data_IF_139339557008
#
_entry.id   IF_139339557008
#
_cell.length_a   1.000
_cell.length_b   1.000
_cell.length_c   1.000
_cell.angle_alpha   90.00
_cell.angle_beta   90.00
_cell.angle_gamma   90.00
#
_symmetry.space_group_name_H-M   'P 1'
#
loop_
_entity.id
_entity.type
_entity.pdbx_description
1 polymer ?
#
# COMPACT_ATOMS: atom_id res chain seq x y z
N UNK A 1 12.18 -25.42 -9.60
CA UNK A 1 11.38 -26.95 -8.99
C UNK A 1 10.57 -26.21 -7.90
N UNK A 2 9.92 -27.03 -7.67
CA UNK A 2 8.99 -26.24 -6.28
C UNK A 2 9.82 -26.47 -4.94
N UNK A 3 10.49 -26.77 -4.19
CA UNK A 3 11.42 -26.55 -3.57
C UNK A 3 12.00 -25.28 -3.42
N UNK A 4 12.90 -24.59 -4.54
CA UNK A 4 13.40 -23.80 -5.15
C UNK A 4 12.12 -22.38 -4.80
N UNK A 5 11.24 -22.44 -5.19
CA UNK A 5 10.21 -21.77 -5.69
C UNK A 5 9.32 -21.50 -4.31
N UNK A 6 9.43 -21.86 -3.08
CA UNK A 6 8.87 -22.24 -2.12
C UNK A 6 9.96 -21.98 -1.05
N UNK A 7 10.94 -22.23 -0.92
CA UNK A 7 12.26 -21.44 -0.16
C UNK A 7 12.34 -20.12 -0.44
N UNK A 8 12.34 -19.57 -2.41
CA UNK A 8 12.22 -18.13 -2.12
C UNK A 8 11.40 -17.22 -1.95
N UNK A 9 9.88 -17.71 -1.84
CA UNK A 9 9.11 -17.15 -1.63
C UNK A 9 9.00 -17.06 0.25
N UNK A 10 9.60 -18.59 0.95
CA UNK A 10 9.81 -17.92 2.55
C UNK A 10 11.11 -17.40 2.65
N UNK A 11 12.08 -16.60 2.00
CA UNK A 11 13.11 -15.41 2.03
C UNK A 11 12.14 -14.68 2.25
N UNK A 12 10.91 -13.95 1.12
CA UNK A 12 10.38 -12.78 0.90
C UNK A 12 9.79 -12.31 1.91
N UNK A 13 9.08 -13.09 2.88
CA UNK A 13 8.41 -12.86 3.94
C UNK A 13 9.37 -12.41 5.06
N UNK A 14 10.57 -13.24 5.12
CA UNK A 14 11.64 -12.57 6.24
C UNK A 14 12.55 -11.39 5.62
N UNK A 15 12.88 -11.22 4.99
CA UNK A 15 13.78 -10.20 4.06
C UNK A 15 12.64 -9.19 4.01
N UNK A 16 12.70 -8.20 4.58
CA UNK A 16 12.21 -6.59 4.77
C UNK A 16 12.12 -6.31 2.71
N UNK A 17 11.48 -5.72 2.63
CA UNK A 17 10.92 -4.78 1.29
C UNK A 17 11.16 -3.60 1.29
N UNK A 18 11.83 -3.13 0.73
CA UNK A 18 11.65 -1.23 0.97
C UNK A 18 11.14 -0.72 -0.09
N UNK A 19 10.99 0.59 -0.29
CA UNK A 19 10.36 1.78 -1.30
C UNK A 19 11.55 2.69 -1.18
N UNK A 20 11.89 3.10 -2.36
CA UNK A 20 13.39 3.69 -2.85
C UNK A 20 12.61 5.00 -3.49
N UNK A 21 13.06 6.67 -3.09
CA UNK A 21 12.15 7.41 -3.91
C UNK A 21 13.00 8.70 -4.09
N UNK A 22 13.01 9.58 -4.56
CA UNK A 22 13.58 10.91 -3.83
C UNK A 22 12.99 12.25 -4.05
N UNK A 23 13.07 12.61 -2.48
CA UNK A 23 12.27 13.85 -2.03
C UNK A 23 13.35 14.88 -1.76
N UNK A 24 12.69 16.25 -2.38
CA UNK A 24 13.55 17.16 -2.18
C UNK A 24 15.68 17.46 -2.24
N UNK A 25 15.68 16.77 -3.68
CA UNK A 25 16.98 16.15 -3.70
C UNK A 25 18.27 15.30 -2.86
N UNK A 26 17.10 14.62 -2.01
CA UNK A 26 17.47 13.73 -1.37
C UNK A 26 17.03 12.28 -1.83
N UNK A 27 17.82 10.89 -2.05
CA UNK A 27 17.57 9.85 -1.91
C UNK A 27 16.69 9.31 -0.65
N UNK A 28 15.90 8.65 -0.74
CA UNK A 28 15.14 7.88 0.60
C UNK A 28 14.85 6.41 0.14
N UNK A 29 15.16 5.36 1.14
CA UNK A 29 15.08 4.37 1.26
C UNK A 29 13.96 3.62 2.61
N UNK A 30 12.92 3.44 2.40
CA UNK A 30 12.01 2.91 3.76
C UNK A 30 11.08 1.80 3.51
N UNK A 31 11.24 1.20 4.92
CA UNK A 31 10.56 -0.28 4.56
C UNK A 31 9.16 -0.32 4.42
N UNK A 32 8.50 -0.86 3.63
CA UNK A 32 7.16 -0.98 2.60
C UNK A 32 6.30 -1.46 3.74
N UNK A 33 6.62 -1.91 4.86
CA UNK A 33 5.58 -2.17 6.18
C UNK A 33 5.02 -0.69 6.82
N UNK A 34 6.25 0.40 6.95
CA UNK A 34 5.85 1.44 7.43
C UNK A 34 5.31 2.02 7.02
N UNK A 35 4.75 2.46 5.64
CA UNK A 35 3.70 3.02 4.45
C UNK A 35 2.46 2.22 4.76
N UNK A 36 1.51 3.56 5.11
CA UNK A 36 0.07 3.41 5.70
C UNK A 36 -0.79 3.32 4.19
N UNK A 37 -0.12 4.44 3.50
CA UNK A 37 -0.69 4.32 1.90
C UNK A 37 -0.26 5.74 1.31
N UNK A 38 -0.56 6.29 -0.47
CA UNK A 38 -0.03 6.49 -1.16
C UNK A 38 -0.83 7.43 -1.62
N UNK A 39 -0.82 8.84 -1.41
CA UNK A 39 -2.18 9.41 -1.94
C UNK A 39 -1.39 10.30 -3.21
N UNK A 40 -2.38 10.28 -4.32
CA UNK A 40 -1.78 11.61 -5.64
C UNK A 40 -2.82 12.79 -5.48
N UNK A 41 -2.19 14.07 -5.54
CA UNK A 41 -2.47 15.09 -4.95
C UNK A 41 -1.93 16.40 -5.97
N UNK A 42 -2.82 17.19 -6.77
CA UNK A 42 -1.99 18.53 -7.29
C UNK A 42 -0.63 17.65 -8.01
N UNK A 43 -0.57 16.48 -8.67
CA UNK A 43 0.89 16.01 -9.42
C UNK A 43 1.82 15.94 -8.63
N UNK A 44 1.52 15.42 -7.01
CA UNK A 44 2.86 15.14 -5.97
C UNK A 44 2.13 13.72 -5.76
N UNK A 45 3.06 12.51 -5.30
CA UNK A 45 2.89 11.66 -4.70
C UNK A 45 3.03 12.07 -2.91
N UNK A 46 2.31 11.68 -2.56
CA UNK A 46 2.21 11.48 -0.67
C UNK A 46 2.26 10.71 0.04
N UNK A 47 3.77 10.40 0.40
CA UNK A 47 3.78 8.75 1.01
C UNK A 47 3.23 8.73 2.69
N UNK A 48 2.37 8.58 3.23
CA UNK A 48 1.95 8.15 4.41
C UNK A 48 2.53 7.38 5.62
N UNK A 49 3.49 7.90 6.61
CA UNK A 49 4.09 6.63 7.23
C UNK A 49 3.45 6.77 8.35
N UNK A 50 3.76 6.11 9.87
CA UNK A 50 3.34 6.16 10.45
C UNK A 50 4.53 7.68 11.15
N UNK A 51 5.35 7.71 11.25
CA UNK A 51 6.05 8.77 11.49
C UNK A 51 5.92 10.10 10.92
N UNK A 52 5.83 10.20 9.59
CA UNK A 52 5.58 11.56 8.87
C UNK A 52 5.23 11.17 7.55
N UNK A 53 5.15 11.91 6.63
CA UNK A 53 4.60 12.34 5.45
C UNK A 53 5.56 13.01 4.05
N UNK A 54 5.99 12.14 3.05
CA UNK A 54 6.51 12.24 2.14
C UNK A 54 6.47 12.91 1.27
N UNK A 55 7.23 13.42 0.12
CA UNK A 55 6.48 14.22 -0.84
C UNK A 55 7.52 13.84 -2.15
N UNK A 56 6.87 13.08 -3.09
CA UNK A 56 7.74 13.09 -4.22
C UNK A 56 6.89 12.96 -5.94
N UNK A 57 7.67 13.05 -6.85
CA UNK A 57 6.71 13.24 -8.44
C UNK A 57 6.32 12.00 -8.74
N UNK A 58 6.26 10.92 -8.38
CA UNK A 58 6.47 9.77 -8.65
C UNK A 58 4.63 9.54 -9.05
N UNK A 59 3.86 8.92 -9.97
CA UNK A 59 2.35 8.98 -10.21
C UNK A 59 2.29 7.10 -9.06
N UNK A 60 0.72 7.13 -9.01
CA UNK A 60 0.72 5.83 -8.53
C UNK A 60 0.62 5.07 -9.46
N UNK A 61 0.52 4.79 -10.80
CA UNK A 61 0.67 4.58 -11.94
C UNK A 61 2.01 3.68 -12.07
N UNK A 62 3.02 3.92 -11.65
CA UNK A 62 4.33 3.53 -11.80
C UNK A 62 4.84 2.96 -9.81
N UNK A 63 4.47 3.68 -9.10
CA UNK A 63 4.32 2.99 -8.02
C UNK A 63 3.36 2.07 -7.47
N UNK A 64 2.32 1.35 -8.22
CA UNK A 64 1.91 0.68 -8.24
C UNK A 64 2.01 -1.04 -8.31
N UNK A 65 2.82 -1.53 -9.31
CA UNK A 65 3.20 -2.59 -10.21
C UNK A 65 4.29 -2.83 -8.78
N UNK A 66 5.17 -1.73 -8.19
CA UNK A 66 5.80 -2.21 -7.39
C UNK A 66 5.99 -2.99 -5.96
N UNK A 67 4.13 -2.39 -5.48
CA UNK A 67 4.07 -3.30 -4.46
C UNK A 67 2.84 -4.02 -4.61
N UNK A 68 2.42 -4.85 -5.73
CA UNK A 68 1.30 -5.61 -5.86
C UNK A 68 1.69 -6.64 -4.90
N UNK A 69 2.82 -7.39 -5.04
CA UNK A 69 2.87 -8.26 -4.16
C UNK A 69 2.95 -7.93 -2.47
N UNK A 70 3.09 -6.89 -2.12
CA UNK A 70 3.06 -6.36 -1.13
C UNK A 70 1.91 -6.05 0.27
N UNK A 71 0.68 -6.24 -0.68
CA UNK A 71 -1.23 -6.29 -0.03
C UNK A 71 -1.08 -4.79 0.03
N UNK A 72 -0.66 -4.26 -1.23
CA UNK A 72 -0.96 -2.97 -1.56
C UNK A 72 -2.39 -2.89 -2.48
N UNK A 73 -3.16 -1.87 -2.32
CA UNK A 73 -4.51 -2.21 -3.19
C UNK A 73 -4.73 -1.04 -3.36
N UNK A 74 -5.21 -0.70 -4.62
CA UNK A 74 -5.93 0.60 -5.32
C UNK A 74 -7.09 0.56 -4.97
N UNK A 75 -7.60 1.50 -3.90
CA UNK A 75 -9.39 1.87 -3.43
C UNK A 75 -9.76 3.17 -4.34
N UNK A 76 -8.82 3.90 -4.92
CA UNK A 76 -9.14 5.33 -5.37
C UNK A 76 -8.54 5.51 -6.88
N UNK A 77 -8.62 6.52 -7.64
CA UNK A 77 -7.52 7.00 -8.35
C UNK A 77 -6.69 8.02 -7.92
N UNK A 78 -6.69 8.12 -6.58
CA UNK A 78 -5.71 9.11 -6.02
C UNK A 78 -5.45 8.39 -4.84
N UNK A 79 -5.62 6.78 -4.71
CA UNK A 79 -4.95 6.09 -3.27
C UNK A 79 -4.74 4.67 -3.64
N UNK A 80 -3.58 4.94 -3.33
CA UNK A 80 -2.91 3.12 -3.01
C UNK A 80 -2.75 2.81 -1.55
N UNK A 81 -3.33 1.51 -0.87
CA UNK A 81 -3.62 1.57 0.40
C UNK A 81 -2.80 0.45 0.70
N UNK A 82 -1.70 0.13 1.77
CA UNK A 82 -1.28 -0.87 2.45
C UNK A 82 -2.08 -1.81 3.00
N UNK A 83 -2.95 -2.81 2.69
CA UNK A 83 -3.91 -3.88 3.52
C UNK A 83 -3.36 -4.11 5.14
N UNK A 84 -2.23 -4.02 5.34
CA UNK A 84 -2.10 -4.28 6.84
C UNK A 84 -2.33 -3.06 7.53
N UNK A 85 -2.29 -2.21 7.48
CA UNK A 85 -2.48 -1.07 7.73
C UNK A 85 -4.02 -0.67 8.14
N UNK A 86 -5.33 -1.04 7.54
CA UNK A 86 -6.44 -0.80 7.76
C UNK A 86 -6.61 -1.09 9.37
N UNK A 87 -7.64 -0.20 9.50
CA UNK A 87 -8.25 -1.00 10.80
C UNK A 87 -9.59 -1.26 10.43
N UNK A 88 -10.68 -0.69 9.82
CA UNK A 88 -11.87 -1.13 9.56
C UNK A 88 -12.39 -0.69 8.16
N UNK A 89 -13.58 -1.20 7.34
CA UNK A 89 -13.72 -1.12 6.26
C UNK A 89 -15.37 -0.67 6.32
N UNK A 90 -15.66 0.43 6.08
CA UNK A 90 -17.22 0.70 5.88
C UNK A 90 -17.76 0.58 4.82
N UNK A 91 -19.23 0.91 4.78
CA UNK A 91 -20.28 0.81 3.54
C UNK A 91 -18.87 1.78 2.39
N UNK A 92 -18.50 2.81 2.47
CA UNK A 92 -18.09 3.73 1.39
C UNK A 92 -16.42 4.07 2.36
N UNK A 93 -16.04 4.09 2.93
CA UNK A 93 -14.59 4.23 3.57
C UNK A 93 -14.01 3.39 4.14
N UNK A 94 -12.56 3.37 3.94
CA UNK A 94 -11.60 2.64 4.76
C UNK A 94 -10.68 3.35 6.31
N UNK A 95 -10.94 2.69 7.26
CA UNK A 95 -10.62 4.00 8.10
C UNK A 95 -8.81 3.15 8.43
N UNK A 96 -7.67 3.92 7.93
CA UNK A 96 -6.07 3.71 8.53
C UNK A 96 -5.31 4.10 9.65
N UNK A 97 -4.84 3.45 9.60
CA UNK A 97 -4.17 3.19 11.63
C UNK A 97 -3.66 4.94 11.74
N UNK A 98 -3.83 5.29 10.76
CA UNK A 98 -3.40 6.96 11.33
C UNK A 98 -4.57 8.09 11.70
N UNK A 99 -6.10 7.14 11.21
CA UNK A 99 -7.45 7.51 11.99
C UNK A 99 -7.70 8.24 10.67
N UNK A 100 -7.17 7.96 9.41
CA UNK A 100 -8.43 8.68 8.58
C UNK A 100 -8.66 8.25 7.38
N UNK A 101 -10.18 8.48 7.41
CA UNK A 101 -10.96 7.92 6.51
C UNK A 101 -10.38 8.39 4.78
N UNK A 102 -10.27 7.25 4.25
CA UNK A 102 -10.03 7.43 2.93
C UNK A 102 -11.40 6.64 1.94
N UNK A 103 -12.03 7.42 1.44
CA UNK A 103 -13.21 6.88 0.25
C UNK A 103 -12.98 6.44 -0.63
N UNK A 104 -13.72 4.75 -0.89
CA UNK A 104 -13.69 3.61 -1.79
C UNK A 104 -14.42 4.07 -3.27
N UNK A 105 -13.80 4.08 -4.12
CA UNK A 105 -14.30 4.61 -5.37
C UNK A 105 -15.58 3.90 -5.64
N UNK A 106 -16.94 4.42 -5.95
CA UNK A 106 -17.70 3.32 -5.86
C UNK A 106 -18.13 2.07 -7.04
N UNK A 107 -17.07 2.66 -8.42
CA UNK A 107 -16.83 1.13 -9.25
C UNK A 107 -15.79 0.05 -8.39
N UNK A 108 -14.22 0.54 -7.91
CA UNK A 108 -14.01 -0.51 -7.17
C UNK A 108 -14.33 -0.80 -5.63
N UNK A 109 -16.22 -0.71 -5.14
CA UNK A 109 -16.20 -1.21 -4.06
C UNK A 109 -16.21 -2.82 -3.43
N UNK A 110 -16.61 -3.71 -4.85
CA UNK A 110 -16.89 -4.89 -4.84
C UNK A 110 -15.90 -5.33 -4.99
N UNK A 111 -14.74 -5.14 -5.69
CA UNK A 111 -13.31 -5.41 -5.56
C UNK A 111 -12.55 -5.01 -4.13
N UNK A 112 -12.60 -4.01 -3.76
CA UNK A 112 -11.52 -3.76 -1.98
C UNK A 112 -12.45 -4.75 -1.22
N UNK A 113 -13.59 -5.11 -0.86
CA UNK A 113 -14.04 -6.23 -0.02
C UNK A 113 -13.31 -7.42 -0.09
N UNK A 114 -13.78 -7.78 -1.49
CA UNK A 114 -13.30 -9.11 -1.37
C UNK A 114 -11.84 -9.41 -1.68
N UNK A 115 -10.81 -8.15 -1.77
CA UNK A 115 -9.24 -8.54 -1.70
C UNK A 115 -9.02 -8.48 -0.21
N UNK A 116 -9.92 -7.09 0.83
CA UNK A 116 -9.55 -7.08 2.10
C UNK A 116 -10.10 -8.86 2.94
N UNK A 117 -11.25 -8.91 2.56
CA UNK A 117 -11.61 -10.79 3.02
C UNK A 117 -10.86 -12.03 2.55
N UNK A 118 -9.82 -11.76 1.36
CA UNK A 118 -9.24 -12.51 1.23
C UNK A 118 -7.93 -12.32 1.90
N UNK A 119 -7.27 -11.05 2.30
CA UNK A 119 -6.17 -10.82 2.88
C UNK A 119 -6.81 -10.85 4.78
N UNK A 120 -7.17 -10.70 4.94
CA UNK A 120 -7.82 -11.02 6.35
C UNK A 120 -7.66 -12.71 6.54
N UNK A 121 -8.41 -13.37 5.78
CA UNK A 121 -8.16 -14.67 6.07
C UNK A 121 -6.76 -15.82 5.89
N UNK A 122 -5.83 -14.87 5.15
CA UNK A 122 -5.05 -15.19 4.88
C UNK A 122 -3.66 -14.96 5.93
N UNK A 123 -4.14 -14.03 6.88
CA UNK A 123 -3.65 -13.33 7.96
C UNK A 123 -3.89 -13.12 9.12
N UNK A 124 -4.57 -14.47 9.56
CA UNK A 124 -4.98 -14.29 10.79
C UNK A 124 -3.98 -15.02 11.83
#
# INVERSE_FOLDING_TARGET
>A
EKFYEVLKRALRLIVPQYFSFSSNGELYRIPVQEILYFESRNYMLFIHTQQQIYKTRLSLKEVEPQLSSANFLRIHASFLINLHHVIRITKDDIEMQDHQLIKISRNRKKDVIAAFTKFARENI
#
